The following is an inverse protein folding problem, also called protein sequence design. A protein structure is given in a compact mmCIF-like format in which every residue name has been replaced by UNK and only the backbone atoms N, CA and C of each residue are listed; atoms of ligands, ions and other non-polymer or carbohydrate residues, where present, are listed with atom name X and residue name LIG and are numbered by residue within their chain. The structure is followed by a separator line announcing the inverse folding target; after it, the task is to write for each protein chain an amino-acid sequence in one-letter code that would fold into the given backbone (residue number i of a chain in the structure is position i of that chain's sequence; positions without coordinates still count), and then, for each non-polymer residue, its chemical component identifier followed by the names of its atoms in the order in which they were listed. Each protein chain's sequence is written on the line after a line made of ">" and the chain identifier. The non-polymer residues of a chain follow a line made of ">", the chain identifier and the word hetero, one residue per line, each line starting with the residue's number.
data_IF_328918530692
#
_entry.id   IF_328918530692
#
_cell.length_a   1.000
_cell.length_b   1.000
_cell.length_c   1.000
_cell.angle_alpha   90.00
_cell.angle_beta   90.00
_cell.angle_gamma   90.00
#
_symmetry.space_group_name_H-M   'P 1'
#
loop_
_entity.id
_entity.type
_entity.pdbx_description
1 polymer ?
#
# COMPACT_ATOMS: atom_id res chain seq x y z
N UNK A 1 11.62 -8.70 -10.78
CA UNK A 1 10.15 -7.98 -9.74
C UNK A 1 9.92 -6.78 -10.21
N UNK A 2 9.15 -6.12 -10.64
CA UNK A 2 9.05 -4.93 -11.07
C UNK A 2 7.95 -4.47 -10.85
N UNK A 3 7.04 -4.52 -9.95
CA UNK A 3 6.18 -3.92 -9.56
C UNK A 3 5.58 -4.21 -7.84
N UNK A 4 5.58 -3.08 -7.06
CA UNK A 4 4.72 -3.34 -6.03
C UNK A 4 3.01 -3.52 -6.14
N UNK A 5 2.67 -4.41 -5.65
CA UNK A 5 0.94 -4.54 -5.77
C UNK A 5 0.20 -3.75 -4.50
N UNK A 6 -0.40 -2.93 -4.69
CA UNK A 6 -0.72 -2.72 -3.42
C UNK A 6 -2.05 -2.89 -3.44
N UNK A 7 -2.64 -4.01 -2.31
CA UNK A 7 -4.11 -4.15 -2.57
C UNK A 7 -5.17 -3.63 -1.65
N UNK A 8 -6.45 -3.08 -2.25
CA UNK A 8 -7.60 -2.35 -1.57
C UNK A 8 -8.33 -3.09 -1.72
N UNK A 9 -9.32 -3.07 -0.65
CA UNK A 9 -10.54 -3.41 -0.34
C UNK A 9 -11.38 -2.41 -1.53
N UNK A 10 -12.13 -3.26 -2.00
CA UNK A 10 -13.43 -3.54 -3.37
C UNK A 10 -12.80 -2.41 -4.42
N UNK A 11 -11.41 -2.36 -4.24
CA UNK A 11 -11.03 -1.84 -5.41
C UNK A 11 -9.94 -2.29 -6.22
N UNK A 12 -9.60 -2.21 -7.58
CA UNK A 12 -8.17 -2.59 -8.27
C UNK A 12 -7.52 -2.03 -7.45
N UNK A 13 -5.94 -3.23 -7.32
CA UNK A 13 -4.96 -3.27 -6.82
C UNK A 13 -4.08 -1.61 -7.72
N UNK A 14 -3.42 -0.84 -6.83
CA UNK A 14 -2.52 -0.38 -7.48
C UNK A 14 -1.15 -1.15 -7.56
N UNK A 15 -0.52 -0.45 -8.92
CA UNK A 15 0.86 -0.96 -9.30
C UNK A 15 1.43 0.34 -9.69
N UNK A 16 2.93 0.19 -9.02
CA UNK A 16 3.79 0.77 -8.25
C UNK A 16 5.62 0.33 -8.76
N UNK A 17 5.26 0.97 -10.09
CA UNK A 17 6.61 0.33 -10.31
C UNK A 17 8.01 0.75 -9.31
N UNK A 18 9.05 -0.27 -9.94
CA UNK A 18 10.47 -0.19 -8.89
C UNK A 18 11.44 0.07 -9.28
N UNK A 19 11.62 1.01 -8.62
CA UNK A 19 13.29 2.07 -9.32
C UNK A 19 14.13 0.81 -9.24
N UNK A 20 14.32 -0.02 -8.44
CA UNK A 20 15.29 -1.24 -7.66
C UNK A 20 14.54 -2.10 -7.54
N UNK A 21 15.34 -3.43 -7.59
CA UNK A 21 14.71 -4.76 -6.72
C UNK A 21 15.03 -4.93 -5.44
N UNK A 22 16.44 -4.26 -4.66
CA UNK A 22 16.53 -4.66 -3.68
C UNK A 22 16.28 -4.68 -2.86
N UNK A 23 15.23 -3.85 -2.36
CA UNK A 23 14.08 -3.65 -1.48
C UNK A 23 12.89 -3.19 -1.24
N UNK A 24 12.30 -4.17 -2.07
CA UNK A 24 10.39 -4.16 -2.28
C UNK A 24 9.77 -4.17 -1.47
N UNK A 25 10.02 -4.93 -0.02
CA UNK A 25 9.38 -4.92 1.32
C UNK A 25 9.26 -3.47 1.87
N UNK A 26 10.31 -2.72 1.69
CA UNK A 26 10.73 -1.30 2.67
C UNK A 26 10.00 -0.52 1.46
N UNK A 27 10.59 -0.35 0.53
CA UNK A 27 9.96 0.82 -0.52
C UNK A 27 8.31 0.74 -0.44
N UNK A 28 7.62 -0.59 -0.31
CA UNK A 28 6.45 -1.04 -0.17
C UNK A 28 5.53 -0.16 1.16
N UNK A 29 6.39 -0.56 2.28
CA UNK A 29 5.76 0.10 3.31
C UNK A 29 6.06 1.73 3.46
N UNK A 30 7.39 2.74 2.71
CA UNK A 30 7.47 3.66 2.29
C UNK A 30 6.21 4.52 1.47
N UNK A 31 5.78 3.53 0.07
CA UNK A 31 5.27 4.04 -0.49
C UNK A 31 3.56 4.16 0.48
N UNK A 32 2.61 2.96 0.51
CA UNK A 32 2.05 3.61 1.61
C UNK A 32 2.08 4.49 2.95
N UNK A 33 2.90 4.74 3.50
CA UNK A 33 2.87 5.50 3.97
C UNK A 33 2.53 7.05 3.59
N UNK A 34 3.18 6.95 2.12
CA UNK A 34 3.17 8.30 1.01
C UNK A 34 1.82 8.42 1.09
N UNK A 35 1.01 7.60 0.59
CA UNK A 35 -0.09 7.97 -0.16
C UNK A 35 -1.42 7.25 0.50
N UNK A 36 -1.28 7.19 1.86
CA UNK A 36 -2.03 6.63 2.59
C UNK A 36 -2.11 7.35 4.09
N UNK A 37 -3.43 7.03 4.95
CA UNK A 37 -3.51 7.45 6.45
C UNK A 37 -3.64 6.80 7.11
N UNK A 38 -2.58 6.55 8.32
CA UNK A 38 -2.90 5.84 9.29
C UNK A 38 -4.31 6.17 10.31
N UNK A 39 -4.98 5.09 10.33
CA UNK A 39 -6.23 5.34 11.42
C UNK A 39 -6.43 4.46 12.38
N UNK A 40 -6.16 4.79 13.67
CA UNK A 40 -6.37 3.91 14.87
C UNK A 40 -6.18 4.59 15.90
N UNK A 41 -6.41 3.90 17.23
CA UNK A 41 -6.96 2.70 17.44
C UNK A 41 -8.70 2.97 17.34
N UNK A 42 -9.22 1.73 16.79
CA UNK A 42 -10.75 1.68 16.90
C UNK A 42 -11.12 0.31 16.07
N UNK A 43 -12.67 0.80 15.39
CA UNK A 43 -13.38 -0.38 14.35
C UNK A 43 -12.89 0.00 13.02
N UNK A 44 -12.22 1.30 12.35
CA UNK A 44 -11.86 1.52 11.21
C UNK A 44 -10.04 0.87 11.35
N UNK A 45 -9.61 0.61 12.37
CA UNK A 45 -7.99 1.12 12.38
C UNK A 45 -7.52 0.14 11.28
N UNK A 46 -6.35 1.17 10.50
CA UNK A 46 -5.75 0.47 9.33
C UNK A 46 -5.05 1.59 8.55
N UNK A 47 -4.76 1.22 7.42
CA UNK A 47 -4.28 2.42 6.53
C UNK A 47 -5.30 2.63 5.54
N UNK A 48 -5.37 3.91 5.08
CA UNK A 48 -6.64 4.07 4.26
C UNK A 48 -5.80 4.89 3.00
N UNK A 49 -6.41 5.12 1.44
CA UNK A 49 -5.89 6.07 0.73
C UNK A 49 -6.50 7.21 1.19
N UNK A 50 -5.78 8.67 0.49
CA UNK A 50 -6.63 9.34 0.51
C UNK A 50 -8.13 9.71 0.53
N UNK A 51 -8.39 8.59 -0.61
CA UNK A 51 -9.88 8.52 -1.39
C UNK A 51 -10.57 7.86 -0.08
N UNK A 52 -10.17 7.18 0.85
CA UNK A 52 -11.02 6.25 1.67
C UNK A 52 -10.88 5.04 2.05
N UNK A 53 -10.37 4.69 0.84
CA UNK A 53 -9.98 3.21 0.63
C UNK A 53 -8.88 2.30 1.17
N UNK A 54 -9.25 1.40 2.35
CA UNK A 54 -8.70 0.39 2.62
C UNK A 54 -7.33 -0.49 2.34
N UNK A 55 -6.66 0.11 2.57
CA UNK A 55 -5.52 -1.16 2.22
C UNK A 55 -5.05 -2.23 2.87
N UNK A 56 -4.72 -3.33 2.78
CA UNK A 56 -4.71 -4.46 3.48
C UNK A 56 -4.03 -4.98 3.07
N UNK A 57 -3.25 -4.80 2.28
CA UNK A 57 -1.75 -5.44 2.48
C UNK A 57 -0.96 -5.17 0.79
N UNK A 58 0.10 -5.56 0.62
CA UNK A 58 0.90 -4.92 -0.34
C UNK A 58 1.89 -6.70 -0.92
N UNK A 59 2.68 -7.06 -1.88
CA UNK A 59 3.33 -8.20 -2.44
C UNK A 59 4.35 -7.19 -3.67
N UNK A 60 5.25 -7.79 -3.68
CA UNK A 60 6.10 -7.55 -4.90
C UNK A 60 6.18 -8.45 -6.00
N UNK A 61 5.76 -7.93 -7.43
CA UNK A 61 5.67 -8.76 -8.38
C UNK A 61 6.75 -8.77 -9.65
#
# INVERSE_FOLDING_TARGET
>A
MKYIVILLLAKDPIYVPLDKTSHCFEQGEEIIEAIGTYHGPGPKQGWYTKKGNLIFGFYCE
#
